data_IF_346729323148
#
_entry.id   IF_346729323148
#
_cell.length_a   1.000
_cell.length_b   1.000
_cell.length_c   1.000
_cell.angle_alpha   90.00
_cell.angle_beta   90.00
_cell.angle_gamma   90.00
#
_symmetry.space_group_name_H-M   'P 1'
#
loop_
_entity.id
_entity.type
_entity.pdbx_description
1 polymer ?
#
# COMPACT_ATOMS: atom_id res chain seq x y z
N UNK A 1 -4.49 4.13 9.60
CA UNK A 1 -4.10 5.47 9.35
C UNK A 1 -2.39 4.81 9.27
N UNK A 2 -1.81 5.89 8.48
CA UNK A 2 -0.45 5.88 8.82
C UNK A 2 -0.11 4.93 7.76
N UNK A 3 1.89 4.61 7.93
CA UNK A 3 2.13 3.99 6.76
C UNK A 3 1.96 2.19 6.69
N UNK A 4 1.19 1.92 7.69
CA UNK A 4 0.48 0.18 7.23
C UNK A 4 -0.93 0.89 7.04
N UNK A 5 -1.42 2.11 6.01
CA UNK A 5 -2.27 2.09 4.78
C UNK A 5 -2.14 2.51 4.24
N UNK A 6 -2.52 1.98 2.70
CA UNK A 6 -2.41 2.82 1.44
C UNK A 6 -3.49 3.55 1.32
N UNK A 7 -3.61 5.29 1.89
CA UNK A 7 -4.72 6.23 1.74
C UNK A 7 -4.09 6.32 0.70
N UNK A 8 -2.91 6.46 -0.18
CA UNK A 8 -1.99 6.67 -1.62
C UNK A 8 -2.09 7.71 -1.84
N UNK A 9 -1.85 8.81 -0.43
CA UNK A 9 -1.35 10.02 -0.56
C UNK A 9 0.55 10.30 -1.73
N UNK A 10 1.07 8.88 -1.03
CA UNK A 10 2.13 8.66 -1.80
C UNK A 10 2.10 8.19 -2.97
N UNK A 11 1.70 7.45 -3.88
CA UNK A 11 1.01 6.93 -4.99
C UNK A 11 2.99 5.57 -4.80
N UNK A 12 3.21 6.06 -5.59
CA UNK A 12 4.67 4.89 -5.83
C UNK A 12 6.09 5.55 -5.50
N UNK A 13 5.89 6.76 -4.71
CA UNK A 13 7.47 7.63 -4.30
C UNK A 13 6.90 8.59 -2.93
N UNK A 14 6.88 7.81 -2.00
CA UNK A 14 6.89 9.09 -0.85
C UNK A 14 7.86 10.35 -0.76
N UNK A 15 7.43 11.22 -0.53
CA UNK A 15 7.99 12.63 -0.37
C UNK A 15 8.93 12.93 0.93
N UNK A 16 10.58 13.11 1.08
CA UNK A 16 10.92 13.08 1.93
C UNK A 16 10.07 14.23 3.55
N UNK A 17 10.17 13.76 4.56
CA UNK A 17 9.33 14.53 5.63
C UNK A 17 7.49 14.19 5.60
N UNK A 18 6.88 13.54 4.23
CA UNK A 18 5.82 13.72 5.14
C UNK A 18 4.96 12.32 5.17
N UNK A 19 6.53 11.47 6.12
CA UNK A 19 5.21 10.10 6.60
C UNK A 19 4.96 10.53 8.28
N UNK A 20 6.06 11.23 9.03
CA UNK A 20 5.77 11.75 10.05
C UNK A 20 4.51 12.84 10.08
N UNK A 21 4.56 13.74 9.31
CA UNK A 21 3.22 14.52 8.75
C UNK A 21 2.26 13.88 8.86
N UNK A 22 2.15 12.72 7.48
CA UNK A 22 0.94 11.92 7.17
C UNK A 22 0.38 10.91 8.85
N UNK A 23 1.04 10.65 9.88
CA UNK A 23 0.77 9.84 10.81
C UNK A 23 -0.03 10.89 11.59
N UNK A 24 0.69 11.92 11.51
CA UNK A 24 -0.26 12.88 12.65
C UNK A 24 -1.68 13.50 11.99
N UNK A 25 -1.40 13.41 10.79
CA UNK A 25 -2.46 13.88 10.08
C UNK A 25 -3.47 12.99 9.51
N UNK A 26 -3.73 11.82 8.93
CA UNK A 26 -4.11 10.68 8.76
C UNK A 26 -4.59 10.59 10.06
N UNK A 27 -4.02 10.61 11.43
CA UNK A 27 -4.03 10.04 13.11
C UNK A 27 -5.88 11.02 12.89
N UNK A 28 -5.41 12.30 12.71
CA UNK A 28 -6.75 13.30 12.75
C UNK A 28 -7.89 12.86 12.16
N UNK A 29 -7.51 12.80 10.47
CA UNK A 29 -8.48 12.82 10.35
C UNK A 29 -9.47 11.58 9.71
N UNK A 30 -8.76 10.14 9.55
CA UNK A 30 -8.97 9.01 9.95
C UNK A 30 -9.61 8.61 11.15
N UNK A 31 -8.82 9.39 12.23
CA UNK A 31 -9.56 9.49 13.91
C UNK A 31 -10.90 9.71 13.93
N UNK A 32 -11.15 10.87 13.50
CA UNK A 32 -12.53 11.05 13.66
C UNK A 32 -13.29 10.81 11.84
N UNK A 33 -13.45 10.68 11.29
CA UNK A 33 -14.06 9.23 10.62
C UNK A 33 -14.29 8.12 11.50
N UNK A 34 -14.02 7.44 11.82
CA UNK A 34 -13.77 6.58 12.52
C UNK A 34 -14.39 6.60 14.09
N UNK A 35 -14.23 7.97 14.98
CA UNK A 35 -15.35 8.28 16.02
C UNK A 35 -16.94 8.20 15.38
N UNK A 36 -17.05 9.15 14.66
CA UNK A 36 -18.19 9.72 13.94
C UNK A 36 -18.59 8.10 13.37
N UNK A 37 -17.77 6.84 12.91
CA UNK A 37 -18.48 5.86 12.84
C UNK A 37 -18.87 4.62 13.91
N UNK A 38 -17.81 4.65 14.79
CA UNK A 38 -18.44 3.96 16.39
C UNK A 38 -19.22 4.77 16.95
N UNK A 39 -19.76 5.91 16.47
CA UNK A 39 -20.62 6.78 17.38
C UNK A 39 -22.30 6.52 16.74
N UNK A 40 -22.26 6.23 15.40
CA UNK A 40 -23.50 6.25 14.52
C UNK A 40 -23.88 4.92 13.74
N UNK A 41 -22.93 3.93 14.38
CA UNK A 41 -23.09 2.35 14.06
C UNK A 41 -22.93 1.51 15.14
N UNK A 42 -24.13 0.90 15.90
CA UNK A 42 -24.25 0.07 16.78
C UNK A 42 -24.36 -1.70 16.23
N UNK A 43 -22.91 -2.12 16.83
CA UNK A 43 -23.05 -3.62 16.20
C UNK A 43 -23.36 -4.76 17.02
N UNK A 44 -24.00 -5.33 17.16
CA UNK A 44 -24.61 -6.68 17.80
C UNK A 44 -23.41 -8.00 17.20
N UNK A 45 -22.57 -8.43 18.68
CA UNK A 45 -21.54 -9.15 18.72
C UNK A 45 -22.03 -10.23 19.16
N UNK A 46 -22.25 -11.55 18.47
CA UNK A 46 -22.72 -12.68 19.03
C UNK A 46 -21.51 -13.30 19.86
N UNK A 47 -21.65 -13.35 21.20
CA UNK A 47 -20.66 -14.61 21.63
C UNK A 47 -19.76 -15.84 21.39
N UNK A 48 -21.19 -16.13 21.01
CA UNK A 48 -20.28 -17.65 20.32
C UNK A 48 -19.22 -17.30 19.18
N UNK A 49 -19.23 -16.12 18.27
CA UNK A 49 -18.80 -15.96 17.08
C UNK A 49 -17.23 -15.58 17.96
N UNK A 50 -17.22 -14.53 18.70
CA UNK A 50 -16.26 -14.69 19.84
C UNK A 50 -15.02 -15.29 20.03
N UNK A 51 -16.02 -16.22 20.50
CA UNK A 51 -15.58 -17.71 21.51
C UNK A 51 -14.63 -19.14 20.64
N UNK A 52 -15.51 -18.32 19.71
CA UNK A 52 -14.85 -18.94 18.14
C UNK A 52 -13.81 -18.60 17.38
N UNK A 53 -13.54 -17.48 17.15
CA UNK A 53 -12.40 -16.80 17.04
C UNK A 53 -10.86 -16.82 17.82
N UNK A 54 -11.44 -16.89 19.73
CA UNK A 54 -10.51 -17.15 20.50
C UNK A 54 -10.08 -18.25 20.27
N UNK A 55 -10.87 -19.18 20.31
CA UNK A 55 -10.04 -21.14 20.37
C UNK A 55 -9.64 -21.28 19.18
N UNK A 56 -9.82 -20.58 17.88
CA UNK A 56 -8.91 -20.98 17.02
C UNK A 56 -7.60 -20.76 16.77
N UNK A 57 -7.69 -19.26 17.70
CA UNK A 57 -5.87 -18.86 18.09
C UNK A 57 -5.51 -19.73 19.34
N UNK A 58 -5.62 -19.83 20.09
CA UNK A 58 -5.92 -20.54 21.18
C UNK A 58 -5.01 -22.03 20.48
N UNK A 59 -5.82 -22.92 19.42
CA UNK A 59 -5.46 -24.15 18.82
C UNK A 59 -4.39 -23.90 18.01
N UNK A 60 -4.36 -22.88 17.51
CA UNK A 60 -3.57 -22.36 16.54
C UNK A 60 -1.94 -22.36 17.30
N UNK A 61 -2.23 -21.45 18.74
CA UNK A 61 -1.01 -21.15 18.99
C UNK A 61 -0.43 -22.72 20.27
N UNK A 62 -1.05 -23.81 20.08
CA UNK A 62 -1.10 -24.94 20.72
C UNK A 62 -0.76 -25.94 19.67
N UNK A 63 -1.06 -25.42 18.67
CA UNK A 63 -0.54 -26.60 17.30
C UNK A 63 1.09 -26.13 17.05
N UNK A 64 0.90 -25.13 17.54
CA UNK A 64 2.96 -24.71 16.98
C UNK A 64 3.78 -24.86 18.03
N UNK A 65 3.20 -25.28 19.61
CA UNK A 65 3.87 -25.66 20.11
C UNK A 65 4.15 -27.42 19.84
N UNK A 66 3.02 -27.74 19.75
CA UNK A 66 2.93 -29.39 20.00
C UNK A 66 3.69 -30.06 18.44
N UNK A 67 3.61 -29.27 17.72
CA UNK A 67 3.60 -29.74 16.07
C UNK A 67 5.55 -29.85 15.74
N UNK A 68 5.48 -31.32 16.19
CA UNK A 68 7.36 -31.84 15.52
C UNK A 68 7.10 -31.60 13.89
N UNK A 69 7.66 -29.95 13.99
CA UNK A 69 7.65 -29.75 12.18
C UNK A 69 9.73 -30.22 11.91
N UNK A 70 9.65 -29.80 10.60
CA UNK A 70 11.11 -30.40 10.26
C UNK A 70 11.94 -29.16 10.04
N UNK A 71 11.77 -27.80 9.96
CA UNK A 71 12.03 -26.38 9.49
C UNK A 71 12.14 -25.68 11.04
N UNK A 72 13.59 -25.39 10.61
CA UNK A 72 13.85 -24.27 11.30
C UNK A 72 13.03 -22.84 11.46
N UNK A 73 12.25 -21.81 11.80
CA UNK A 73 11.51 -21.04 11.64
C UNK A 73 12.56 -19.78 11.45
N UNK A 74 13.82 -19.42 11.95
CA UNK A 74 14.99 -18.13 11.33
C UNK A 74 15.55 -18.44 10.68
N UNK A 75 15.89 -19.90 9.87
CA UNK A 75 16.51 -19.84 8.52
C UNK A 75 15.45 -19.43 7.44
N UNK A 76 14.44 -20.05 7.48
CA UNK A 76 13.06 -19.40 6.60
C UNK A 76 13.02 -17.75 6.73
N UNK A 77 12.83 -17.32 7.82
CA UNK A 77 13.04 -15.82 8.29
C UNK A 77 14.16 -15.12 7.57
N UNK A 78 15.78 -15.80 7.37
CA UNK A 78 16.75 -15.16 7.23
C UNK A 78 16.91 -15.43 5.27
N UNK A 79 16.63 -16.55 5.02
CA UNK A 79 15.74 -17.09 3.44
C UNK A 79 15.24 -16.19 2.82
N UNK A 80 13.90 -16.03 3.40
CA UNK A 80 13.24 -14.86 3.11
C UNK A 80 13.55 -13.15 2.54
N UNK A 81 14.63 -12.99 4.03
CA UNK A 81 15.11 -11.64 3.83
C UNK A 81 16.37 -11.51 2.72
N UNK A 82 17.03 -12.40 2.29
CA UNK A 82 17.79 -12.94 1.45
C UNK A 82 16.95 -12.69 -0.38
N UNK A 83 16.55 -13.50 -0.09
CA UNK A 83 15.40 -13.32 -1.38
C UNK A 83 14.75 -12.17 -1.69
N UNK A 84 13.88 -11.22 -0.83
CA UNK A 84 13.43 -10.11 -1.12
C UNK A 84 15.27 -8.96 -1.40
N UNK A 85 15.83 -9.06 -0.49
CA UNK A 85 16.91 -8.10 -1.11
C UNK A 85 17.37 -8.15 -2.52
N UNK A 86 17.86 -9.96 -2.65
CA UNK A 86 18.21 -10.11 -4.15
C UNK A 86 18.05 -9.60 -5.46
N UNK A 87 16.22 -9.78 -5.38
CA UNK A 87 15.49 -9.82 -6.31
C UNK A 87 14.49 -9.09 -6.27
N UNK A 88 13.91 -8.46 -5.18
CA UNK A 88 12.77 -7.37 -5.24
C UNK A 88 12.83 -5.57 -4.78
N UNK A 89 14.71 -5.98 -4.93
CA UNK A 89 15.25 -4.14 -4.07
C UNK A 89 15.04 -3.28 -5.14
N UNK A 90 15.85 -2.41 -5.92
CA UNK A 90 15.57 -1.70 -6.02
C UNK A 90 15.53 -1.45 -7.77
N UNK A 91 16.46 -2.57 -8.25
CA UNK A 91 16.21 -2.98 -9.34
C UNK A 91 15.76 -4.21 -9.89
N UNK A 92 14.69 -4.34 -10.69
CA UNK A 92 14.15 -5.68 -10.65
C UNK A 92 13.75 -6.05 -12.17
N UNK A 93 14.29 -7.47 -12.47
CA UNK A 93 13.50 -8.01 -13.60
C UNK A 93 13.22 -8.93 -13.37
N UNK A 94 12.15 -9.23 -14.61
CA UNK A 94 11.38 -10.26 -14.46
C UNK A 94 11.79 -11.88 -14.43
N UNK A 95 12.81 -12.60 -14.97
CA UNK A 95 13.39 -13.23 -14.10
C UNK A 95 13.61 -13.16 -12.93
N UNK A 96 14.47 -12.44 -12.49
CA UNK A 96 14.82 -12.18 -10.77
C UNK A 96 13.08 -12.41 -10.23
N UNK A 97 12.26 -12.05 -10.35
CA UNK A 97 10.77 -11.73 -9.56
C UNK A 97 10.18 -12.91 -9.78
N UNK A 98 9.84 -13.65 -10.88
CA UNK A 98 9.52 -15.13 -11.04
C UNK A 98 10.11 -15.88 -10.04
N UNK A 99 11.79 -15.85 -10.32
CA UNK A 99 12.40 -16.51 -8.90
C UNK A 99 12.67 -16.34 -7.46
N UNK A 100 12.39 -15.39 -7.29
CA UNK A 100 11.63 -14.91 -6.04
C UNK A 100 10.21 -14.75 -5.61
N UNK A 101 9.15 -14.60 -6.70
CA UNK A 101 7.85 -15.78 -6.09
C UNK A 101 8.27 -16.92 -5.79
N UNK A 102 8.40 -17.64 -6.67
CA UNK A 102 8.87 -19.15 -6.62
C UNK A 102 9.58 -19.70 -5.29
N UNK A 103 10.36 -18.92 -5.25
CA UNK A 103 11.44 -18.97 -3.72
C UNK A 103 10.29 -18.79 -3.06
N UNK A 104 9.94 -17.47 -2.67
CA UNK A 104 8.97 -17.60 -1.43
C UNK A 104 7.79 -17.80 -1.02
N UNK A 105 7.43 -18.66 -2.34
CA UNK A 105 5.64 -19.66 -1.94
C UNK A 105 6.84 -20.86 -1.30
N UNK A 106 7.49 -21.66 -1.99
CA UNK A 106 8.37 -22.56 -0.78
C UNK A 106 8.45 -22.39 0.16
N UNK A 107 9.20 -21.23 0.72
CA UNK A 107 9.29 -20.86 2.05
C UNK A 107 7.75 -20.79 2.83
N UNK A 108 6.81 -20.06 2.32
CA UNK A 108 5.84 -20.10 2.22
C UNK A 108 5.30 -21.37 3.21
N UNK A 109 5.13 -22.15 2.08
CA UNK A 109 5.06 -23.78 2.39
C UNK A 109 5.58 -24.27 3.67
N UNK A 110 6.65 -24.62 3.48
CA UNK A 110 8.11 -24.69 4.43
C UNK A 110 7.34 -23.78 6.08
N UNK A 111 7.33 -23.02 5.81
CA UNK A 111 6.87 -22.08 7.20
C UNK A 111 5.75 -22.58 8.28
N UNK A 112 4.58 -23.55 7.25
CA UNK A 112 3.66 -23.87 8.10
C UNK A 112 4.06 -25.23 8.38
N UNK A 113 5.09 -26.23 8.59
CA UNK A 113 5.81 -27.06 9.03
C UNK A 113 7.27 -27.05 9.78
N UNK A 114 7.13 -25.20 10.38
CA UNK A 114 8.29 -25.34 11.37
C UNK A 114 8.15 -26.14 12.99
N UNK A 115 9.09 -26.46 13.56
CA UNK A 115 9.18 -27.02 14.73
C UNK A 115 9.38 -25.45 15.77
N UNK A 116 8.68 -25.52 16.66
CA UNK A 116 8.83 -24.69 18.09
C UNK A 116 9.68 -25.72 19.30
N UNK A 117 10.92 -25.63 19.27
CA UNK A 117 11.62 -26.25 20.51
C UNK A 117 11.38 -25.91 21.80
N UNK A 118 11.29 -24.67 22.58
CA UNK A 118 10.56 -23.98 23.41
C UNK A 118 8.84 -24.44 23.31
N UNK A 119 8.63 -25.49 24.31
CA UNK A 119 7.20 -25.26 24.49
C UNK A 119 6.25 -24.60 25.65
N UNK A 120 7.20 -23.74 26.02
CA UNK A 120 6.44 -22.77 26.52
C UNK A 120 5.10 -21.37 26.21
N UNK A 121 4.13 -21.23 26.33
CA UNK A 121 3.15 -20.30 25.90
C UNK A 121 3.54 -18.87 25.76
N UNK A 122 4.25 -18.73 26.79
CA UNK A 122 4.71 -17.15 27.61
C UNK A 122 5.77 -17.02 27.36
N UNK A 123 6.57 -15.50 27.15
CA UNK A 123 7.32 -15.20 27.37
C UNK A 123 8.44 -15.81 26.24
N UNK A 124 8.09 -16.35 24.74
CA UNK A 124 8.43 -17.33 23.72
C UNK A 124 8.33 -16.34 22.37
N UNK A 125 9.88 -15.72 22.54
CA UNK A 125 10.24 -15.61 21.09
C UNK A 125 10.37 -16.17 19.69
N UNK A 126 10.26 -17.75 20.38
CA UNK A 126 10.83 -18.62 19.05
C UNK A 126 9.02 -18.61 19.12
N UNK A 127 8.15 -18.71 19.48
CA UNK A 127 6.58 -18.73 19.03
C UNK A 127 6.33 -17.42 17.97
N UNK A 128 6.59 -16.74 18.77
CA UNK A 128 6.44 -15.02 18.10
C UNK A 128 6.54 -15.45 16.63
N UNK A 129 8.33 -15.82 16.67
CA UNK A 129 8.43 -16.04 15.20
C UNK A 129 7.85 -17.25 14.08
N UNK A 130 7.42 -18.21 14.95
CA UNK A 130 6.63 -19.51 14.37
C UNK A 130 5.58 -18.78 13.43
N UNK A 131 4.43 -17.82 14.80
CA UNK A 131 3.82 -17.14 13.51
C UNK A 131 3.42 -16.08 12.76
N UNK A 132 4.30 -15.27 12.93
CA UNK A 132 4.98 -14.25 12.52
C UNK A 132 5.72 -14.06 11.08
N UNK A 133 6.56 -15.08 10.78
CA UNK A 133 7.15 -15.57 9.72
C UNK A 133 6.24 -15.78 8.30
N UNK A 134 4.73 -17.01 9.09
CA UNK A 134 4.17 -17.53 7.70
C UNK A 134 3.22 -16.08 7.19
N UNK A 135 2.84 -14.78 8.02
CA UNK A 135 2.87 -13.48 7.43
C UNK A 135 3.20 -12.74 6.85
N UNK A 136 4.71 -12.55 7.29
CA UNK A 136 5.73 -11.89 6.78
C UNK A 136 5.82 -12.37 5.08
N UNK A 137 5.64 -13.79 5.24
CA UNK A 137 5.87 -14.39 3.93
C UNK A 137 4.41 -14.40 3.09
N UNK A 138 3.24 -14.06 3.32
CA UNK A 138 2.00 -13.64 2.63
C UNK A 138 2.73 -12.12 2.01
N UNK A 139 2.85 -11.37 2.90
CA UNK A 139 3.28 -9.73 2.68
C UNK A 139 4.57 -9.87 1.75
N UNK A 140 5.16 -10.41 1.74
CA UNK A 140 6.66 -10.91 0.75
C UNK A 140 5.81 -11.44 -0.52
N UNK A 141 5.03 -12.29 -0.98
CA UNK A 141 4.33 -12.63 -1.91
C UNK A 141 3.32 -11.47 -2.43
N UNK A 142 2.76 -10.72 -1.51
CA UNK A 142 1.87 -9.53 -2.49
C UNK A 142 3.34 -8.77 -2.89
N UNK A 143 4.27 -8.43 -2.40
CA UNK A 143 4.74 -7.46 -3.09
C UNK A 143 5.69 -7.67 -4.40
N UNK A 144 6.50 -9.03 -4.04
CA UNK A 144 7.47 -9.77 -4.98
C UNK A 144 5.91 -10.18 -6.09
N UNK A 145 4.97 -10.50 -5.97
CA UNK A 145 4.06 -10.73 -7.40
C UNK A 145 3.22 -9.63 -7.94
N UNK A 146 2.90 -8.35 -7.00
CA UNK A 146 3.02 -7.42 -7.77
C UNK A 146 3.76 -6.50 -8.43
N UNK A 147 4.99 -6.77 -8.39
CA UNK A 147 6.27 -6.36 -8.56
C UNK A 147 6.64 -7.15 -10.09
N UNK A 148 6.46 -8.58 -9.90
CA UNK A 148 6.41 -9.61 -10.99
C UNK A 148 5.32 -8.45 -12.09
N UNK A 149 3.81 -8.99 -11.67
CA UNK A 149 3.07 -8.14 -12.87
C UNK A 149 2.90 -7.42 -13.32
N UNK A 150 3.61 -6.27 -12.92
CA UNK A 150 3.20 -4.77 -12.99
C UNK A 150 4.77 -4.40 -13.81
N UNK A 151 4.35 -4.71 -15.31
CA UNK A 151 5.88 -4.17 -16.07
C UNK A 151 5.25 -3.06 -16.66
N UNK A 152 5.89 -1.72 -15.71
CA UNK A 152 6.43 -0.94 -16.18
C UNK A 152 7.28 -0.46 -14.90
N UNK A 153 7.68 0.90 -15.01
CA UNK A 153 8.76 1.71 -13.96
C UNK A 153 7.85 2.45 -13.54
N UNK A 154 7.39 2.99 -12.41
CA UNK A 154 6.97 4.54 -11.68
C UNK A 154 7.52 4.05 -10.28
N UNK A 155 8.27 5.53 -10.17
CA UNK A 155 8.24 5.63 -8.76
C UNK A 155 9.72 5.09 -8.13
N UNK A 156 9.42 4.49 -7.26
CA UNK A 156 10.35 3.56 -6.33
C UNK A 156 10.40 2.35 -7.50
N UNK A 157 9.17 1.93 -8.18
CA UNK A 157 9.47 0.93 -9.08
C UNK A 157 10.12 0.94 -9.87
N UNK A 158 11.25 0.23 -10.18
CA UNK A 158 12.22 0.43 -11.20
C UNK A 158 11.92 -1.17 -11.79
N UNK A 159 11.57 -1.34 -13.02
CA UNK A 159 12.21 -2.90 -13.90
C UNK A 159 12.89 -2.54 -15.28
N UNK A 160 13.88 -2.92 -15.13
CA UNK A 160 15.05 -2.66 -16.26
C UNK A 160 14.76 -3.29 -17.57
N UNK A 161 13.85 -4.41 -17.14
CA UNK A 161 13.21 -4.72 -18.71
C UNK A 161 11.98 -4.11 -19.38
N UNK A 162 11.58 -3.42 -18.37
CA UNK A 162 10.41 -1.96 -18.55
C UNK A 162 10.43 -0.61 -17.95
N UNK A 163 11.67 -0.15 -18.27
CA UNK A 163 12.41 1.35 -18.14
C UNK A 163 11.46 2.48 -18.27
N UNK A 164 10.11 2.45 -18.67
CA UNK A 164 9.57 3.19 -18.64
C UNK A 164 8.19 3.42 -18.15
N UNK A 165 7.70 4.61 -17.15
CA UNK A 165 6.25 5.10 -16.90
C UNK A 165 4.90 4.81 -18.01
N UNK A 166 4.32 3.85 -17.93
CA UNK A 166 3.36 4.06 -18.57
C UNK A 166 2.25 3.87 -18.08
N UNK A 167 1.64 5.04 -18.37
CA UNK A 167 -0.10 5.68 -18.07
C UNK A 167 -0.95 5.15 -18.78
N UNK A 168 -0.55 4.34 -20.15
CA UNK A 168 -1.97 3.63 -20.96
C UNK A 168 -1.90 2.29 -20.43
N UNK A 169 -1.40 1.79 -19.83
CA UNK A 169 -1.96 0.61 -19.74
C UNK A 169 -1.68 0.15 -17.81
N UNK A 170 -0.67 1.17 -17.29
CA UNK A 170 -0.21 0.70 -16.37
C UNK A 170 -0.76 1.91 -14.66
N UNK A 171 -1.59 2.84 -15.49
CA UNK A 171 -2.22 4.35 -14.17
C UNK A 171 -3.35 3.40 -13.52
N UNK A 172 -2.78 3.13 -12.70
CA UNK A 172 -3.68 1.79 -11.62
C UNK A 172 -3.17 1.57 -10.36
N UNK A 173 -3.42 1.04 -9.27
CA UNK A 173 -3.40 0.74 -8.27
C UNK A 173 -3.33 -0.67 -8.39
N UNK A 174 -2.03 -1.37 -7.43
CA UNK A 174 -2.46 -2.86 -7.30
C UNK A 174 -3.11 -3.22 -6.21
N UNK A 175 -4.06 -4.00 -5.93
CA UNK A 175 -4.97 -4.20 -5.24
C UNK A 175 -4.45 -6.07 -4.97
N UNK A 176 -4.30 -6.10 -3.47
CA UNK A 176 -3.81 -7.71 -2.78
C UNK A 176 -5.22 -8.28 -2.71
N UNK A 177 -5.73 -9.50 -2.46
CA UNK A 177 -6.34 -10.32 -1.65
C UNK A 177 -5.50 -11.27 -1.23
N UNK A 178 -6.25 -12.14 0.24
CA UNK A 178 -5.55 -13.48 0.01
C UNK A 178 -7.14 -14.36 0.71
N UNK A 179 -7.59 -15.38 -0.39
CA UNK A 179 -8.10 -16.16 -0.05
C UNK A 179 -7.78 -17.38 1.18
N UNK A 180 -8.47 -17.91 2.29
CA UNK A 180 -8.03 -18.79 3.36
C UNK A 180 -7.54 -19.86 1.93
N UNK A 181 -6.45 -20.70 2.52
CA UNK A 181 -6.07 -22.16 2.26
C UNK A 181 -5.19 -21.76 0.59
N UNK A 182 -4.83 -20.53 -0.29
CA UNK A 182 -4.21 -20.31 -1.40
C UNK A 182 -2.78 -20.11 -0.33
N UNK A 183 -1.62 -20.43 -1.28
CA UNK A 183 -0.34 -20.36 -1.34
C UNK A 183 0.30 -18.99 -2.21
N UNK A 184 -0.83 -18.47 -2.90
CA UNK A 184 -0.58 -17.08 -3.71
C UNK A 184 -1.31 -15.83 -3.48
N UNK A 185 -1.01 -14.58 -3.41
CA UNK A 185 -2.39 -13.34 -3.60
C UNK A 185 -2.90 -13.64 -4.54
N UNK A 186 -4.39 -13.31 -4.36
CA UNK A 186 -5.23 -12.84 -5.85
C UNK A 186 -4.85 -11.26 -6.02
N UNK A 187 -4.87 -10.93 -7.27
CA UNK A 187 -4.13 -9.65 -7.79
C UNK A 187 -5.61 -8.96 -8.23
N UNK A 188 -5.93 -7.53 -8.22
CA UNK A 188 -6.58 -7.17 -8.96
C UNK A 188 -6.07 -5.51 -8.94
N UNK A 189 -6.63 -4.88 -9.79
CA UNK A 189 -6.17 -3.56 -9.94
C UNK A 189 -7.42 -2.17 -10.22
N UNK A 190 -7.20 -1.25 -9.65
CA UNK A 190 -7.65 -0.24 -9.38
C UNK A 190 -7.73 0.94 -10.16
N UNK A 191 -8.38 1.13 -11.40
CA UNK A 191 -7.87 2.32 -12.89
C UNK A 191 -7.84 3.53 -11.68
N UNK A 192 -7.07 4.64 -11.97
CA UNK A 192 -7.52 5.95 -11.74
C UNK A 192 -8.12 6.44 -13.18
N UNK A 193 -8.66 7.59 -12.80
CA UNK A 193 -9.90 8.17 -13.56
C UNK A 193 -8.43 9.64 -13.96
N UNK A 194 -7.98 9.82 -14.69
CA UNK A 194 -7.42 11.22 -15.58
C UNK A 194 -8.44 12.22 -15.47
N UNK A 195 -9.43 12.24 -16.04
CA UNK A 195 -10.46 13.04 -15.88
C UNK A 195 -10.92 13.90 -14.43
N UNK A 196 -10.35 13.14 -13.17
CA UNK A 196 -10.77 13.84 -12.11
C UNK A 196 -9.17 14.30 -11.38
N UNK A 197 -8.57 14.45 -11.76
CA UNK A 197 -7.00 14.60 -11.43
C UNK A 197 -7.14 16.14 -11.32
N UNK A 198 -6.69 16.94 -10.42
CA UNK A 198 -5.92 18.39 -10.67
C UNK A 198 -4.86 18.14 -11.00
N UNK A 199 -4.04 17.23 -11.30
CA UNK A 199 -2.87 17.46 -11.86
C UNK A 199 -2.90 16.26 -12.44
N UNK A 200 -3.21 16.29 -14.10
CA UNK A 200 -2.94 15.12 -14.91
C UNK A 200 -1.24 15.04 -15.27
N UNK A 201 -0.99 13.46 -15.31
CA UNK A 201 0.03 12.39 -15.60
C UNK A 201 0.90 13.59 -16.49
N UNK A 202 2.42 14.16 -16.02
CA UNK A 202 3.49 14.75 -16.73
C UNK A 202 4.80 14.34 -16.02
N UNK A 203 5.54 15.01 -16.76
CA UNK A 203 6.94 14.76 -16.33
C UNK A 203 7.29 15.31 -14.69
N UNK A 204 8.07 13.87 -14.19
CA UNK A 204 7.81 13.61 -12.53
C UNK A 204 9.15 15.24 -12.16
N UNK A 205 9.58 15.80 -13.24
CA UNK A 205 10.57 16.52 -12.68
C UNK A 205 12.10 15.96 -12.39
N UNK A 206 12.27 14.84 -11.96
CA UNK A 206 13.75 14.08 -11.98
C UNK A 206 13.59 12.89 -12.87
N UNK A 207 14.62 12.37 -13.05
CA UNK A 207 14.91 11.31 -13.93
C UNK A 207 15.29 12.21 -15.11
N UNK A 208 15.36 10.73 -16.30
CA UNK A 208 15.41 10.85 -17.84
C UNK A 208 13.73 11.64 -18.12
N UNK A 209 13.87 12.52 -18.93
CA UNK A 209 12.57 12.97 -19.75
C UNK A 209 12.23 12.76 -20.83
N UNK A 210 10.82 11.98 -21.04
CA UNK A 210 10.77 11.10 -22.76
C UNK A 210 10.21 10.03 -21.98
N UNK A 211 10.69 9.57 -20.55
CA UNK A 211 10.44 8.19 -20.28
C UNK A 211 9.30 7.57 -19.34
N UNK A 212 8.01 7.89 -20.59
CA UNK A 212 6.83 7.91 -20.34
C UNK A 212 6.15 7.20 -21.34
N UNK A 213 5.10 6.26 -21.55
CA UNK A 213 4.05 5.83 -22.55
C UNK A 213 2.72 7.12 -21.99
N UNK A 214 2.35 7.88 -22.86
CA UNK A 214 1.47 8.67 -22.44
C UNK A 214 0.03 8.31 -22.50
N UNK A 215 -0.75 8.56 -21.46
CA UNK A 215 -2.45 8.15 -22.24
C UNK A 215 -2.80 9.46 -22.88
N UNK A 216 -3.83 9.10 -23.90
CA UNK A 216 -4.67 10.31 -24.58
C UNK A 216 -5.27 11.18 -23.63
N UNK A 217 -5.43 10.81 -22.45
CA UNK A 217 -6.79 11.83 -21.86
C UNK A 217 -5.66 12.65 -21.16
N UNK A 218 -4.74 12.64 -20.71
CA UNK A 218 -3.75 13.05 -20.10
C UNK A 218 -3.20 14.86 -20.78
N UNK A 219 -3.63 14.60 -21.98
CA UNK A 219 -3.45 15.46 -22.70
C UNK A 219 -4.94 16.19 -22.88
N UNK A 220 -5.59 15.99 -23.34
CA UNK A 220 -7.26 16.42 -22.99
C UNK A 220 -7.59 16.80 -21.29
N UNK A 221 -7.06 16.33 -20.36
CA UNK A 221 -7.97 16.81 -19.09
C UNK A 221 -6.03 17.82 -18.86
N UNK A 222 -4.99 18.19 -18.81
CA UNK A 222 -4.06 19.46 -19.22
C UNK A 222 -4.55 20.38 -19.51
N UNK A 223 -5.52 20.29 -21.25
CA UNK A 223 -6.00 21.49 -21.84
C UNK A 223 -7.17 21.75 -20.89
N UNK A 224 -8.37 20.79 -20.23
CA UNK A 224 -9.22 21.26 -19.56
C UNK A 224 -8.82 22.17 -18.21
N UNK A 225 -7.87 21.65 -17.39
CA UNK A 225 -7.54 22.22 -16.31
C UNK A 225 -6.73 23.65 -16.99
N UNK A 226 -5.63 23.64 -17.60
CA UNK A 226 -5.46 25.03 -17.69
C UNK A 226 -6.98 26.02 -18.39
N UNK A 227 -7.39 25.62 -19.30
CA UNK A 227 -8.88 26.04 -19.48
C UNK A 227 -9.37 27.23 -18.24
N UNK A 228 -9.87 25.98 -16.99
CA UNK A 228 -10.71 26.63 -16.40
C UNK A 228 -9.70 27.57 -15.17
N UNK A 229 -8.40 27.34 -14.94
CA UNK A 229 -7.28 28.17 -14.26
C UNK A 229 -7.41 29.52 -14.81
N UNK A 230 -7.12 29.36 -16.17
CA UNK A 230 -6.89 30.96 -17.10
C UNK A 230 -8.30 31.49 -17.04
N UNK A 231 -10.09 30.98 -17.33
CA UNK A 231 -11.03 31.55 -16.96
C UNK A 231 -11.11 32.56 -15.86
N UNK A 232 -10.71 31.28 -15.08
CA UNK A 232 -11.22 31.68 -13.23
C UNK A 232 -10.09 32.39 -12.55
N UNK A 233 -9.01 32.68 -13.31
CA UNK A 233 -8.02 33.75 -12.69
C UNK A 233 -8.57 34.98 -13.35
N UNK A 234 -8.90 35.18 -14.68
CA UNK A 234 -9.10 36.09 -15.64
C UNK A 234 -10.73 36.99 -14.58
N UNK A 235 -11.77 35.60 -13.91
CA UNK A 235 -12.47 36.22 -12.87
C UNK A 235 -12.34 36.97 -11.92
N UNK A 236 -10.41 36.82 -11.58
CA UNK A 236 -10.64 37.34 -10.14
C UNK A 236 -10.61 35.90 -9.14
N UNK A 237 -10.88 34.78 -9.24
CA UNK A 237 -10.94 33.93 -8.35
C UNK A 237 -10.16 33.75 -7.56
N UNK A 238 -10.03 33.04 -6.18
CA UNK A 238 -9.09 32.86 -5.11
C UNK A 238 -9.09 31.18 -5.87
N UNK A 239 -7.16 30.89 -5.15
CA UNK A 239 -6.81 29.72 -5.48
C UNK A 239 -7.69 28.40 -4.79
N UNK A 240 -8.66 28.82 -3.76
CA UNK A 240 -9.57 27.84 -3.10
C UNK A 240 -10.49 27.29 -3.99
N UNK A 241 -11.46 28.58 -4.34
CA UNK A 241 -11.92 28.56 -5.49
C UNK A 241 -11.63 27.54 -7.11
N UNK A 242 -10.53 27.58 -7.62
CA UNK A 242 -10.30 27.15 -8.45
C UNK A 242 -9.90 25.94 -7.81
N UNK A 243 -9.22 25.60 -6.83
CA UNK A 243 -8.92 24.11 -6.48
C UNK A 243 -10.39 23.19 -6.73
N UNK A 244 -11.33 23.91 -5.89
CA UNK A 244 -12.45 23.44 -5.93
C UNK A 244 -13.47 23.03 -7.47
N UNK A 245 -12.94 23.64 -8.38
CA UNK A 245 -13.90 23.98 -9.58
C UNK A 245 -13.01 22.63 -10.36
N UNK A 246 -11.27 22.34 -10.32
CA UNK A 246 -10.44 21.05 -10.44
C UNK A 246 -10.67 20.39 -10.15
N UNK A 247 -10.84 19.95 -8.63
CA UNK A 247 -11.45 18.96 -7.84
C UNK A 247 -11.61 18.77 -7.21
N UNK A 248 -12.87 18.79 -6.34
CA UNK A 248 -13.87 18.81 -4.91
C UNK A 248 -12.87 17.87 -4.40
N UNK A 249 -12.93 17.80 -3.18
CA UNK A 249 -12.22 16.95 -2.02
C UNK A 249 -13.18 17.19 -0.64
N UNK A 250 -13.23 15.94 0.29
CA UNK A 250 -13.99 15.98 1.34
C UNK A 250 -12.85 16.00 2.17
N UNK A 251 -13.35 16.82 3.89
CA UNK A 251 -12.74 17.07 4.53
C UNK A 251 -13.69 17.21 5.48
N UNK A 252 -13.26 16.97 6.94
CA UNK A 252 -14.42 17.46 7.98
C UNK A 252 -14.30 18.93 8.10
N UNK A 253 -15.15 19.71 8.50
CA UNK A 253 -15.41 21.31 8.59
C UNK A 253 -14.53 21.63 9.11
N UNK A 254 -14.09 21.19 10.58
CA UNK A 254 -12.97 21.60 11.40
C UNK A 254 -11.47 21.69 10.80
N UNK A 255 -11.39 21.19 9.68
CA UNK A 255 -10.17 20.62 9.22
C UNK A 255 -10.23 21.49 7.61
N UNK A 256 -11.16 21.77 7.07
CA UNK A 256 -11.63 22.39 5.82
C UNK A 256 -11.66 24.05 6.32
N UNK A 257 -10.93 24.76 7.34
CA UNK A 257 -10.82 25.64 7.63
C UNK A 257 -9.19 26.73 7.17
N UNK A 258 -9.40 27.84 6.53
CA UNK A 258 -8.50 28.25 5.95
C UNK A 258 -7.01 28.34 7.02
N UNK A 259 -5.48 28.09 6.47
CA UNK A 259 -4.67 28.02 7.27
C UNK A 259 -4.09 29.61 7.40
N UNK A 260 -4.05 30.49 8.82
CA UNK A 260 -3.43 31.64 8.67
C UNK A 260 -1.93 31.50 8.33
N UNK A 261 -1.66 32.46 7.80
CA UNK A 261 0.06 32.24 7.14
C UNK A 261 0.65 33.91 7.52
N UNK A 262 1.69 33.96 8.22
CA UNK A 262 2.38 34.86 8.45
C UNK A 262 2.61 35.86 7.49
N UNK A 263 2.40 37.04 7.60
CA UNK A 263 2.38 38.18 6.36
C UNK A 263 1.00 38.27 4.99
N UNK A 264 0.23 37.06 5.43
CA UNK A 264 -1.13 36.85 4.18
C UNK A 264 -1.75 36.95 4.93
N UNK A 265 -2.62 36.54 5.96
CA UNK A 265 -3.31 35.86 7.29
C UNK A 265 -4.08 35.22 6.21
N UNK A 266 -5.32 35.24 6.68
CA UNK A 266 -6.23 33.74 6.00
C UNK A 266 -6.33 33.41 4.81
N UNK A 267 -5.76 32.54 4.22
CA UNK A 267 -5.46 31.78 2.81
C UNK A 267 -5.64 30.08 3.12
#
# INVERSE_FOLDING_TARGET
AGEAACWDMHGFNRLGGNSVSETVVAGMIVGDYFADYCASHEIEINTADIEKFVKKQEDYLNSLVTKEGKFNVFDIKNKMKEVMWEHVAIFRTGKGLELAVKELEALYKESLDVKVSNKALFGNPELEEAYRVPKMLKLALCIAKGALDRTESRGAHCREDYPKRDDLNWLNRTLTSWKEGDTMPTITYEPLDIMKMEMPPAFRGYGAKGNIIEHPNSAIRQKEVDEIREKMQAEGKSRQEIQEALMHYDLQPKYKAPNERAGIGNE
#
